data_IF_397416027662
#
_entry.id   IF_397416027662
#
_cell.length_a   1.000
_cell.length_b   1.000
_cell.length_c   1.000
_cell.angle_alpha   90.00
_cell.angle_beta   90.00
_cell.angle_gamma   90.00
#
_symmetry.space_group_name_H-M   'P 1'
#
loop_
_entity.id
_entity.type
_entity.pdbx_description
1 polymer ?
#
# COMPACT_ATOMS: atom_id res chain seq x y z
N UNK A 1 9.26 -7.02 13.57
CA UNK A 1 8.20 -8.22 12.86
C UNK A 1 7.01 -7.34 12.40
N UNK A 2 6.67 -6.34 12.69
CA UNK A 2 5.20 -5.44 12.13
C UNK A 2 6.07 -4.99 10.82
N UNK A 3 6.84 -4.14 10.72
CA UNK A 3 7.64 -3.61 9.39
C UNK A 3 7.82 -4.53 8.34
N UNK A 4 8.54 -6.05 8.25
CA UNK A 4 8.29 -6.54 7.59
C UNK A 4 6.97 -7.20 7.29
N UNK A 5 5.97 -7.29 8.02
CA UNK A 5 4.83 -7.56 7.62
C UNK A 5 4.02 -6.96 7.07
N UNK A 6 4.09 -5.87 7.04
CA UNK A 6 4.12 -4.77 5.62
C UNK A 6 4.48 -4.44 4.41
N UNK A 7 5.47 -5.19 4.40
CA UNK A 7 6.46 -5.25 3.02
C UNK A 7 6.02 -6.42 2.14
N UNK A 8 5.55 -7.70 3.45
CA UNK A 8 4.80 -9.04 2.66
C UNK A 8 3.65 -8.82 2.24
N UNK A 9 2.70 -8.35 2.90
CA UNK A 9 1.35 -7.85 2.39
C UNK A 9 1.39 -7.24 1.42
N UNK A 10 1.88 -5.81 1.15
CA UNK A 10 2.13 -5.14 0.53
C UNK A 10 2.74 -5.74 -1.34
N UNK A 11 3.65 -6.89 -1.08
CA UNK A 11 3.93 -7.40 -2.03
C UNK A 11 3.02 -8.17 -2.66
N UNK A 12 2.76 -9.01 -1.40
CA UNK A 12 1.42 -9.98 -2.02
C UNK A 12 -0.02 -9.27 -2.58
N UNK A 13 -0.78 -8.26 -1.99
CA UNK A 13 -1.59 -7.62 -2.04
C UNK A 13 -1.68 -6.56 -2.91
N UNK A 14 -0.95 -5.89 -3.68
CA UNK A 14 -0.92 -4.88 -4.32
C UNK A 14 -1.69 -4.92 -5.99
N UNK A 15 -1.36 -6.25 -6.29
CA UNK A 15 -2.55 -6.81 -8.01
C UNK A 15 -3.57 -6.96 -7.46
N UNK A 16 -4.49 -6.93 -6.00
CA UNK A 16 -5.70 -7.74 -5.66
C UNK A 16 -6.50 -6.58 -5.55
N UNK A 17 -5.41 -5.21 -5.11
CA UNK A 17 -6.14 -4.03 -4.51
C UNK A 17 -5.90 -2.80 -5.63
N UNK A 18 -7.30 -2.58 -6.53
CA UNK A 18 -6.75 -1.59 -7.37
C UNK A 18 -6.20 -0.10 -7.05
N UNK A 19 -6.62 0.07 -6.12
CA UNK A 19 -6.28 1.24 -5.38
C UNK A 19 -4.40 1.70 -5.21
N UNK A 20 -4.01 0.24 -4.91
CA UNK A 20 -2.96 -0.20 -4.41
C UNK A 20 -1.86 -0.13 -5.95
N UNK A 21 -2.31 -1.17 -6.80
CA UNK A 21 -2.10 -0.98 -8.14
C UNK A 21 -1.80 -0.02 -8.86
N UNK A 22 -3.16 0.74 -9.00
CA UNK A 22 -3.01 2.57 -9.44
C UNK A 22 -1.65 3.39 -9.25
N UNK A 23 -1.41 3.09 -7.62
CA UNK A 23 -0.71 4.03 -6.97
C UNK A 23 0.91 2.90 -7.26
N UNK A 24 0.98 1.94 -7.54
CA UNK A 24 2.37 1.32 -8.08
C UNK A 24 2.76 1.76 -9.72
N UNK A 25 1.69 1.70 -10.11
CA UNK A 25 1.73 1.60 -11.61
C UNK A 25 2.12 3.38 -12.00
N UNK A 26 1.72 4.06 -11.41
CA UNK A 26 1.77 5.69 -10.85
C UNK A 26 3.49 5.60 -10.76
N UNK A 27 3.93 5.38 -9.64
CA UNK A 27 5.19 5.55 -9.20
C UNK A 27 6.31 4.40 -9.80
N UNK A 28 6.51 3.14 -10.76
CA UNK A 28 7.05 2.63 -10.69
C UNK A 28 8.20 2.86 -11.58
N UNK A 29 7.61 4.20 -12.43
CA UNK A 29 8.56 4.69 -13.05
C UNK A 29 9.77 5.92 -12.32
N UNK A 30 9.23 6.44 -11.46
CA UNK A 30 9.27 7.37 -10.36
C UNK A 30 10.12 7.12 -9.23
N UNK A 31 10.12 5.68 -8.87
CA UNK A 31 10.42 5.37 -7.17
C UNK A 31 11.18 3.72 -7.80
N UNK A 32 12.35 3.61 -7.90
CA UNK A 32 12.92 2.18 -8.09
C UNK A 32 13.20 1.20 -6.69
N UNK A 33 13.27 -0.14 -7.05
CA UNK A 33 13.45 -0.96 -5.91
C UNK A 33 12.72 -0.90 -4.22
N UNK A 34 13.85 -0.56 -3.60
CA UNK A 34 12.93 -0.92 -1.49
C UNK A 34 12.43 0.33 -1.78
N UNK A 35 12.84 1.45 -2.14
CA UNK A 35 12.13 2.95 -1.83
C UNK A 35 10.19 2.89 -2.54
N UNK A 36 10.14 2.50 -3.55
CA UNK A 36 9.05 2.13 -4.07
C UNK A 36 8.46 0.91 -3.14
N UNK A 37 8.71 -0.11 -2.91
CA UNK A 37 7.95 -1.03 -1.61
C UNK A 37 7.91 -0.39 -0.61
N UNK A 38 8.29 0.59 0.48
CA UNK A 38 8.41 0.66 1.15
C UNK A 38 6.81 2.15 1.02
N UNK A 39 7.42 2.86 0.04
CA UNK A 39 5.84 4.07 -0.67
C UNK A 39 4.49 2.99 0.00
N UNK A 40 4.76 1.82 -0.98
CA UNK A 40 3.49 0.72 -1.04
C UNK A 40 3.15 0.22 0.14
N UNK A 41 4.02 -0.18 1.07
CA UNK A 41 3.43 -0.48 2.64
C UNK A 41 3.16 0.71 3.32
N UNK A 42 3.83 1.85 3.25
CA UNK A 42 2.75 2.94 3.98
C UNK A 42 1.66 3.62 3.70
N UNK A 43 1.44 2.86 2.19
CA UNK A 43 -0.09 3.68 1.63
C UNK A 43 -0.72 2.05 1.96
N UNK A 44 -0.80 1.26 1.86
CA UNK A 44 -1.11 0.10 2.80
C UNK A 44 -1.50 0.33 4.20
N UNK A 45 -0.62 0.53 4.93
CA UNK A 45 -0.73 0.92 6.57
C UNK A 45 -2.09 2.23 6.50
N UNK A 46 -2.01 3.19 5.20
CA UNK A 46 -3.55 4.10 5.86
C UNK A 46 -4.47 3.84 5.33
N UNK A 47 -4.68 2.67 4.86
CA UNK A 47 -6.26 2.07 4.34
C UNK A 47 -6.11 0.73 5.40
N UNK A 48 -5.25 0.28 6.12
CA UNK A 48 -5.42 -0.36 7.02
C UNK A 48 -5.94 0.16 8.53
N UNK A 49 -5.50 1.43 8.55
CA UNK A 49 -6.01 2.18 9.49
C UNK A 49 -7.41 2.96 9.24
N UNK A 50 -7.40 3.24 8.60
CA UNK A 50 -8.74 3.99 8.02
C UNK A 50 -9.56 2.86 7.96
N UNK A 51 -9.40 1.61 7.88
CA UNK A 51 -10.41 0.78 7.50
C UNK A 51 -11.00 0.00 9.29
N UNK A 52 -10.06 -0.09 10.22
CA UNK A 52 -9.94 -0.39 11.46
C UNK A 52 -10.26 0.69 12.43
N UNK A 53 -10.05 1.69 11.91
CA UNK A 53 -10.46 3.08 12.93
C UNK A 53 -11.68 3.90 12.73
N UNK A 54 -11.72 3.95 11.31
CA UNK A 54 -12.96 5.03 10.84
C UNK A 54 -13.98 4.06 10.92
N UNK A 55 -14.17 3.07 10.38
CA UNK A 55 -15.59 1.79 10.30
C UNK A 55 -15.62 2.17 8.55
N UNK A 56 -15.02 2.93 8.10
CA UNK A 56 -14.90 3.61 6.36
C UNK A 56 -14.22 2.76 5.53
N UNK A 57 -14.55 2.17 4.84
CA UNK A 57 -14.30 1.96 3.06
C UNK A 57 -13.32 3.37 2.87
N UNK A 58 -11.93 2.72 2.46
CA UNK A 58 -11.13 3.62 2.45
C UNK A 58 -11.23 4.58 0.99
N UNK A 59 -11.44 5.73 1.04
CA UNK A 59 -12.28 6.00 -0.28
C UNK A 59 -10.78 7.04 -0.98
N UNK A 60 -10.77 6.70 -2.10
CA UNK A 60 -9.21 6.98 -3.00
C UNK A 60 -9.41 8.87 -3.13
N UNK A 61 -8.91 9.62 -2.33
CA UNK A 61 -9.47 10.85 -2.28
C UNK A 61 -8.26 11.86 -3.85
#
# INVERSE_FOLDING_TARGET
YLRSLFYFLAKMNYSRNPTLLKFYESHKDRLRGKKLYTALARKLARIVWSVWYNNKPYEPK
#
